data_IF_992082893050
#
_entry.id   IF_992082893050
#
_cell.length_a   1.000
_cell.length_b   1.000
_cell.length_c   1.000
_cell.angle_alpha   90.00
_cell.angle_beta   90.00
_cell.angle_gamma   90.00
#
_symmetry.space_group_name_H-M   'P 1'
#
loop_
_entity.id
_entity.type
_entity.pdbx_description
1 polymer ?
#
# COMPACT_ATOMS: atom_id res chain seq x y z
N UNK A 1 -2.87 -7.11 -13.22
CA UNK A 1 -3.29 -5.34 -13.76
C UNK A 1 -1.85 -4.38 -13.74
N UNK A 2 -1.56 -4.09 -14.92
CA UNK A 2 -0.34 -2.86 -14.72
C UNK A 2 -1.66 -1.65 -14.83
N UNK A 3 -0.83 -0.61 -14.07
CA UNK A 3 -1.63 0.76 -13.63
C UNK A 3 -3.28 0.51 -13.79
N UNK A 4 -3.63 -0.06 -12.33
CA UNK A 4 -5.03 -0.10 -12.07
C UNK A 4 -5.65 1.44 -11.22
N UNK A 5 -6.66 1.74 -11.50
CA UNK A 5 -7.07 2.74 -10.67
C UNK A 5 -8.21 2.77 -9.78
N UNK A 6 -7.86 2.92 -8.40
CA UNK A 6 -9.26 1.91 -7.71
C UNK A 6 -9.28 3.73 -6.69
N UNK A 7 -10.06 4.37 -7.62
CA UNK A 7 -10.00 5.74 -6.75
C UNK A 7 -11.42 5.63 -6.37
N UNK A 8 -11.52 6.03 -4.93
CA UNK A 8 -12.77 6.17 -4.00
C UNK A 8 -13.40 5.16 -3.95
N UNK A 9 -12.93 4.06 -3.95
CA UNK A 9 -13.45 2.26 -3.99
C UNK A 9 -13.45 2.05 -2.68
N UNK A 10 -14.71 1.46 -2.27
CA UNK A 10 -14.65 0.52 -1.07
C UNK A 10 -14.00 -0.97 -1.57
N UNK A 11 -13.06 -1.14 -1.41
CA UNK A 11 -11.86 -2.63 -1.31
C UNK A 11 -11.38 -3.46 0.06
N UNK A 12 -12.69 -3.06 1.02
CA UNK A 12 -12.14 -3.40 2.27
C UNK A 12 -12.19 -5.10 2.31
N UNK A 13 -11.65 -5.57 3.08
CA UNK A 13 -11.24 -7.52 3.19
C UNK A 13 -11.33 -7.82 1.68
N UNK A 14 -10.70 -7.74 0.61
CA UNK A 14 -10.90 -7.64 -0.75
C UNK A 14 -9.50 -8.38 -0.50
N UNK A 15 -9.07 -9.32 -1.32
CA UNK A 15 -7.56 -10.28 -1.48
C UNK A 15 -7.63 -9.90 -3.09
N UNK A 16 -6.01 -9.70 -2.81
CA UNK A 16 -5.09 -8.99 -4.14
C UNK A 16 -3.95 -9.78 -3.74
N UNK A 17 -4.25 -10.63 -3.45
CA UNK A 17 -2.34 -12.02 -3.34
C UNK A 17 -2.61 -12.38 -4.77
N UNK A 18 -1.22 -12.13 -4.99
CA UNK A 18 -0.22 -13.08 -5.96
C UNK A 18 -0.56 -11.35 -7.10
N UNK A 19 -1.38 -10.30 -6.64
CA UNK A 19 -1.93 -9.73 -7.87
C UNK A 19 -0.79 -8.87 -8.80
N UNK A 20 -0.29 -8.80 -9.61
CA UNK A 20 0.59 -7.76 -10.23
C UNK A 20 -0.20 -6.38 -10.36
N UNK A 21 0.24 -5.34 -9.51
CA UNK A 21 -0.58 -4.00 -9.58
C UNK A 21 0.07 -2.64 -9.56
N UNK A 22 1.63 -2.93 -9.92
CA UNK A 22 2.95 -2.11 -10.46
C UNK A 22 2.22 -1.03 -11.05
N UNK A 23 2.38 0.29 -10.42
CA UNK A 23 2.70 1.73 -10.96
C UNK A 23 0.68 1.83 -11.01
N UNK A 24 0.08 0.77 -10.20
CA UNK A 24 -1.07 1.40 -10.00
C UNK A 24 -1.67 2.82 -8.60
N UNK A 25 -2.65 2.98 -8.58
CA UNK A 25 -3.28 4.43 -7.78
C UNK A 25 -4.47 3.78 -7.32
N UNK A 26 -4.50 4.40 -5.75
CA UNK A 26 -5.69 4.12 -5.15
C UNK A 26 -5.44 5.28 -4.40
N UNK A 27 -6.82 6.03 -4.78
CA UNK A 27 -6.95 7.13 -3.91
C UNK A 27 -7.98 7.48 -3.40
N UNK A 28 -7.76 8.12 -2.10
CA UNK A 28 -9.17 7.88 -1.12
C UNK A 28 -10.25 7.04 -0.94
N UNK A 29 -9.69 5.80 -0.91
CA UNK A 29 -10.09 4.62 -0.96
C UNK A 29 -9.79 3.75 0.11
N UNK A 30 -11.17 3.32 0.44
CA UNK A 30 -11.19 1.93 1.80
C UNK A 30 -10.10 0.33 1.09
N UNK A 31 -9.52 0.02 2.03
CA UNK A 31 -8.37 -1.05 1.96
C UNK A 31 -8.75 -1.75 3.43
N UNK A 32 -9.32 -1.51 4.35
CA UNK A 32 -9.24 -1.81 5.49
C UNK A 32 -9.10 -3.53 5.24
N UNK A 33 -8.40 -4.42 6.50
CA UNK A 33 -7.95 -5.32 6.16
C UNK A 33 -8.04 -5.92 4.38
N UNK A 34 -6.97 -5.22 3.83
CA UNK A 34 -7.00 -6.12 2.58
C UNK A 34 -5.47 -6.89 2.31
N UNK A 35 -5.49 -7.87 1.48
CA UNK A 35 -4.58 -9.11 1.69
C UNK A 35 -3.95 -8.51 0.10
N UNK A 36 -2.65 -8.14 0.57
CA UNK A 36 -1.68 -7.75 -0.25
C UNK A 36 -0.48 -8.91 -0.78
N UNK A 37 -0.83 -10.73 -0.08
CA UNK A 37 0.44 -11.61 0.33
C UNK A 37 0.99 -11.66 -1.21
N UNK A 38 2.02 -11.99 -1.42
CA UNK A 38 3.41 -12.25 -2.35
C UNK A 38 2.63 -11.12 -4.14
N UNK A 39 1.71 -9.98 -3.11
CA UNK A 39 1.27 -9.00 -5.24
C UNK A 39 2.58 -8.50 -4.96
N UNK A 40 2.66 -7.84 -6.40
CA UNK A 40 3.83 -6.99 -6.94
C UNK A 40 3.34 -5.45 -6.89
N UNK A 41 3.11 -4.54 -5.84
CA UNK A 41 3.14 -2.88 -5.89
C UNK A 41 4.07 -2.12 -6.14
N UNK A 42 4.88 -2.67 -6.96
CA UNK A 42 5.72 -1.48 -7.04
C UNK A 42 5.67 -0.42 -8.23
N UNK A 43 5.84 1.22 -7.81
CA UNK A 43 5.35 1.99 -7.88
C UNK A 43 4.43 2.43 -7.72
N UNK A 44 3.38 1.49 -6.96
CA UNK A 44 1.77 2.02 -6.71
C UNK A 44 1.76 3.28 -5.50
N UNK A 45 0.62 3.90 -6.12
CA UNK A 45 0.20 5.47 -5.14
C UNK A 45 -0.61 4.55 -4.44
N UNK A 46 -0.93 4.96 -2.55
CA UNK A 46 -1.76 5.39 -1.94
C UNK A 46 -1.65 6.14 -1.19
N UNK A 47 -2.83 7.11 -1.77
CA UNK A 47 -3.00 8.37 -1.12
C UNK A 47 -4.40 8.49 -0.54
N UNK A 48 -4.24 9.06 0.64
CA UNK A 48 -5.59 9.33 1.26
C UNK A 48 -6.08 8.14 1.76
N UNK A 49 -5.29 7.00 1.28
CA UNK A 49 -6.25 5.84 1.75
C UNK A 49 -6.37 5.10 3.66
N UNK A 50 -7.21 4.45 3.11
CA UNK A 50 -7.36 3.80 4.91
C UNK A 50 -6.77 2.16 4.54
N UNK A 51 -5.63 2.47 5.22
CA UNK A 51 -4.83 0.44 5.17
C UNK A 51 -4.31 0.23 6.33
N UNK A 52 -5.65 0.23 7.35
CA UNK A 52 -6.21 -0.44 8.73
C UNK A 52 -5.82 -2.05 8.21
N UNK A 53 -5.28 -2.92 9.16
CA UNK A 53 -5.59 -4.10 8.91
C UNK A 53 -4.62 -5.25 7.50
N UNK A 54 -4.16 -4.24 7.00
CA UNK A 54 -3.65 -4.78 5.68
C UNK A 54 -2.52 -5.19 6.11
N UNK A 55 -2.22 -6.75 5.31
CA UNK A 55 -1.22 -7.35 5.10
C UNK A 55 -0.03 -7.29 4.09
N UNK A 56 0.91 -7.23 4.01
CA UNK A 56 1.94 -7.02 3.16
C UNK A 56 2.99 -8.19 2.84
N UNK A 57 2.61 -9.61 3.33
CA UNK A 57 3.69 -10.50 3.72
C UNK A 57 4.12 -11.15 1.93
N UNK A 58 5.32 -10.85 2.21
CA UNK A 58 5.81 -11.53 0.91
C UNK A 58 5.80 -10.44 -0.30
N UNK A 59 5.26 -9.39 -0.31
CA UNK A 59 4.93 -8.20 -1.36
C UNK A 59 6.04 -7.22 -1.74
N UNK A 60 5.96 -6.89 -2.87
CA UNK A 60 7.07 -6.21 -3.43
C UNK A 60 6.05 -5.16 -3.49
N UNK A 61 7.20 -4.07 -3.15
CA UNK A 61 6.55 -2.59 -3.08
C UNK A 61 7.71 -1.20 -3.29
N UNK A 62 8.25 -1.70 -3.75
CA UNK A 62 9.61 -0.84 -4.33
C UNK A 62 9.34 0.76 -5.01
N UNK A 63 10.03 1.27 -4.66
CA UNK A 63 9.14 2.84 -4.96
C UNK A 63 7.50 2.98 -4.40
N UNK A 64 6.95 2.31 -3.91
CA UNK A 64 5.24 2.74 -3.75
C UNK A 64 5.32 3.81 -2.59
N UNK A 65 4.30 5.06 -3.05
CA UNK A 65 4.53 6.12 -2.19
C UNK A 65 3.13 5.83 -1.38
N UNK A 66 2.76 6.41 0.14
CA UNK A 66 2.18 6.14 1.04
C UNK A 66 1.31 7.56 1.42
N UNK A 67 0.74 8.15 0.67
CA UNK A 67 0.35 9.81 0.68
C UNK A 67 -0.89 9.56 1.77
N UNK A 68 -0.26 10.52 2.74
CA UNK A 68 -1.82 10.65 3.81
C UNK A 68 -2.61 9.69 3.84
N UNK A 69 -1.63 8.39 3.84
CA UNK A 69 -2.56 7.10 4.43
C UNK A 69 -2.82 7.41 5.90
N UNK A 70 -4.32 6.53 6.73
CA UNK A 70 -4.23 6.18 7.88
C UNK A 70 -3.63 4.84 7.98
N UNK A 71 -1.91 5.48 8.63
CA UNK A 71 -1.10 4.19 8.74
C UNK A 71 -0.61 4.10 10.43
N UNK A 72 -1.54 3.42 11.13
CA UNK A 72 -0.95 3.22 12.50
C UNK A 72 -0.17 1.81 12.18
N UNK A 73 -0.28 1.24 11.98
CA UNK A 73 0.66 -0.14 11.51
C UNK A 73 1.45 -0.75 10.35
N UNK A 74 1.14 -0.12 9.60
CA UNK A 74 2.53 -0.58 7.85
C UNK A 74 3.64 0.45 8.25
N UNK A 75 3.59 1.68 9.04
CA UNK A 75 4.91 2.13 9.72
C UNK A 75 6.10 1.58 10.62
N UNK A 76 5.23 0.69 11.36
CA UNK A 76 6.00 -0.31 12.37
C UNK A 76 6.52 -1.44 11.25
N UNK A 77 5.93 -1.96 10.38
CA UNK A 77 6.65 -2.99 9.90
C UNK A 77 7.57 -3.12 8.58
N UNK A 78 7.30 -1.45 7.88
CA UNK A 78 8.54 -1.37 6.84
C UNK A 78 9.42 -0.71 7.13
N UNK A 79 9.76 -0.33 8.68
CA UNK A 79 10.47 0.10 9.44
C UNK A 79 11.51 -1.42 9.81
N UNK A 80 11.41 -2.35 9.62
CA UNK A 80 11.98 -3.81 9.97
C UNK A 80 12.62 -4.18 8.62
N UNK A 81 11.98 -3.49 7.47
CA UNK A 81 12.56 -4.09 5.92
C UNK A 81 13.26 -3.56 5.17
N UNK A 82 13.62 -2.13 5.49
CA UNK A 82 14.03 -1.48 4.84
C UNK A 82 15.23 -0.58 5.55
N UNK A 83 16.38 -0.31 5.58
CA UNK A 83 17.44 -0.08 6.27
C UNK A 83 17.59 1.56 5.61
N UNK A 84 16.53 2.23 5.68
CA UNK A 84 16.70 3.64 5.40
C UNK A 84 15.57 4.33 6.26
N UNK A 85 15.73 4.83 7.61
CA UNK A 85 14.39 5.80 8.36
C UNK A 85 14.14 6.59 7.30
N UNK A 86 12.83 7.06 7.33
CA UNK A 86 12.20 7.74 6.70
C UNK A 86 12.34 9.22 7.45
N UNK A 87 13.78 10.00 7.75
CA UNK A 87 13.81 10.62 8.75
C UNK A 87 14.27 12.57 7.38
N UNK A 88 13.10 12.17 6.45
CA UNK A 88 13.50 13.37 5.41
C UNK A 88 11.88 13.75 4.57
N UNK A 89 10.84 13.22 5.06
CA UNK A 89 9.05 13.89 4.48
C UNK A 89 8.53 14.20 5.61
N UNK A 90 9.02 15.71 6.02
CA UNK A 90 8.28 16.61 6.51
C UNK A 90 9.23 17.89 6.05
N UNK A 91 8.87 18.30 5.26
CA UNK A 91 8.76 20.08 4.56
C UNK A 91 7.54 20.16 3.91
#
# INVERSE_FOLDING_TARGET
MHDGKFNSCDLSRSDFSHSNLTNSTSKSSNLDNCIFENANLTGTLFKSTNLKGVTFKNSIYNKSHFLKAVIYLVLYLMGKHSTKPFSKVLH
#
